data_IF_847985334098
#
_entry.id   IF_847985334098
#
_cell.length_a   1.000
_cell.length_b   1.000
_cell.length_c   1.000
_cell.angle_alpha   90.00
_cell.angle_beta   90.00
_cell.angle_gamma   90.00
#
_symmetry.space_group_name_H-M   'P 1'
#
loop_
_entity.id
_entity.type
_entity.pdbx_description
1 polymer ?
#
# COMPACT_ATOMS: atom_id res chain seq x y z
N UNK A 1 -15.66 -24.46 -46.24
CA UNK A 1 -14.45 -23.98 -45.51
C UNK A 1 -14.97 -22.88 -44.15
N UNK A 2 -14.12 -23.24 -43.45
CA UNK A 2 -14.31 -22.38 -42.31
C UNK A 2 -13.63 -21.69 -41.68
N UNK A 3 -13.82 -20.67 -42.19
CA UNK A 3 -12.78 -19.13 -41.76
C UNK A 3 -12.58 -18.83 -40.30
N UNK A 4 -11.78 -19.39 -39.62
CA UNK A 4 -11.57 -19.04 -38.24
C UNK A 4 -10.75 -17.19 -38.19
N UNK A 5 -11.84 -16.81 -37.98
CA UNK A 5 -10.98 -15.25 -38.25
C UNK A 5 -10.36 -15.36 -36.70
N UNK A 6 -8.97 -15.26 -36.48
CA UNK A 6 -8.14 -15.40 -35.50
C UNK A 6 -8.67 -14.63 -34.23
N UNK A 7 -9.04 -14.32 -32.79
CA UNK A 7 -9.03 -13.12 -32.47
C UNK A 7 -7.66 -12.78 -32.21
N UNK A 8 -7.42 -11.85 -32.82
CA UNK A 8 -6.12 -11.10 -32.07
C UNK A 8 -6.65 -10.23 -30.76
N UNK A 9 -6.82 -11.44 -29.87
CA UNK A 9 -6.34 -10.72 -28.26
C UNK A 9 -4.72 -10.00 -28.29
N UNK A 10 -5.21 -8.57 -28.93
CA UNK A 10 -4.33 -7.73 -28.23
C UNK A 10 -4.37 -7.75 -26.68
N UNK A 11 -3.62 -8.50 -26.56
CA UNK A 11 -3.05 -8.72 -24.91
C UNK A 11 -2.42 -7.24 -24.87
N UNK A 12 -2.65 -6.17 -24.62
CA UNK A 12 -2.62 -4.43 -23.90
C UNK A 12 -1.98 -5.57 -23.01
N UNK A 13 -0.34 -5.91 -22.96
CA UNK A 13 0.28 -5.66 -21.28
C UNK A 13 0.58 -4.54 -21.42
N UNK A 14 -0.59 -4.30 -20.46
CA UNK A 14 -0.46 -3.36 -19.31
C UNK A 14 1.11 -4.13 -18.72
N UNK A 15 2.07 -3.45 -18.68
CA UNK A 15 3.69 -3.67 -18.00
C UNK A 15 3.47 -3.16 -16.86
N UNK A 16 2.14 -3.90 -16.14
CA UNK A 16 2.29 -3.50 -14.87
C UNK A 16 3.72 -4.26 -14.32
N UNK A 17 4.61 -3.06 -14.51
CA UNK A 17 6.00 -3.26 -13.49
C UNK A 17 5.62 -4.07 -12.19
N UNK A 18 6.39 -5.48 -12.32
CA UNK A 18 5.90 -6.28 -11.09
C UNK A 18 5.62 -5.38 -9.42
N UNK A 19 4.58 -5.81 -9.48
CA UNK A 19 3.81 -5.03 -8.23
C UNK A 19 4.78 -5.68 -7.17
N UNK A 20 5.23 -4.82 -6.42
CA UNK A 20 6.23 -4.89 -5.38
C UNK A 20 5.42 -6.06 -4.31
N UNK A 21 5.83 -7.18 -4.24
CA UNK A 21 5.20 -8.12 -3.52
C UNK A 21 6.24 -7.74 -2.40
N UNK A 22 6.06 -7.10 -1.21
CA UNK A 22 6.90 -6.49 -0.20
C UNK A 22 6.12 -7.99 0.84
N UNK A 23 6.97 -8.80 0.82
CA UNK A 23 7.11 -10.19 2.06
C UNK A 23 6.34 -9.61 3.21
N UNK A 24 5.34 -10.45 4.29
CA UNK A 24 5.25 -10.40 5.91
C UNK A 24 6.20 -9.82 6.31
N UNK A 25 7.79 -10.74 6.18
CA UNK A 25 8.55 -10.56 6.68
C UNK A 25 9.99 -10.02 6.75
N UNK A 26 9.78 -8.89 5.75
CA UNK A 26 11.11 -8.25 5.46
C UNK A 26 11.29 -6.89 6.19
N UNK A 27 12.03 -7.18 7.64
CA UNK A 27 12.92 -6.28 8.21
C UNK A 27 13.83 -5.97 6.99
N UNK A 28 14.07 -4.66 6.18
CA UNK A 28 14.62 -4.29 5.43
C UNK A 28 15.83 -3.86 5.86
N UNK A 29 16.67 -4.97 6.46
CA UNK A 29 18.19 -4.87 6.38
C UNK A 29 18.66 -5.26 4.95
N UNK A 30 18.86 -3.80 4.43
CA UNK A 30 19.87 -4.24 3.38
C UNK A 30 21.53 -4.10 3.87
N UNK A 31 22.15 -5.44 4.28
CA UNK A 31 22.88 -5.38 4.25
C UNK A 31 24.06 -5.43 2.66
N UNK A 32 24.94 -4.20 1.96
CA UNK A 32 26.24 -4.72 1.36
C UNK A 32 26.10 -6.21 0.87
N UNK A 33 26.67 -6.63 -0.38
CA UNK A 33 27.54 -7.89 -0.71
C UNK A 33 27.29 -9.15 -0.31
N UNK A 34 26.38 -10.17 -0.78
CA UNK A 34 27.06 -11.66 -0.61
C UNK A 34 26.06 -12.15 -1.35
N UNK A 35 27.16 -12.68 -2.66
CA UNK A 35 26.50 -13.65 -3.58
C UNK A 35 26.91 -15.06 -3.03
N UNK A 36 25.82 -15.66 -2.18
CA UNK A 36 26.14 -17.02 -1.62
C UNK A 36 24.98 -17.82 -1.13
N UNK A 37 25.12 -18.72 -2.02
CA UNK A 37 23.84 -19.88 -2.17
C UNK A 37 23.26 -20.84 -0.99
N UNK A 38 22.62 -21.62 -1.30
CA UNK A 38 21.63 -22.68 -0.61
C UNK A 38 19.91 -21.64 0.86
N UNK A 39 19.33 -22.20 0.43
CA UNK A 39 17.94 -22.67 1.00
C UNK A 39 16.18 -22.92 0.18
N UNK A 40 16.53 -23.97 -1.09
CA UNK A 40 15.07 -24.23 -1.93
C UNK A 40 14.76 -25.10 -0.87
N UNK A 41 13.75 -23.99 0.45
CA UNK A 41 12.06 -24.62 0.11
C UNK A 41 11.68 -23.77 -0.28
N UNK A 42 10.91 -24.10 -1.13
CA UNK A 42 9.23 -23.69 -1.88
C UNK A 42 8.36 -23.54 -0.64
N UNK A 43 9.21 -22.15 -0.02
CA UNK A 43 8.71 -21.00 0.65
C UNK A 43 7.26 -20.42 0.11
N UNK A 44 5.90 -21.03 0.14
CA UNK A 44 5.08 -20.69 -0.07
C UNK A 44 4.91 -19.17 -0.54
N UNK A 45 4.84 -18.30 -1.78
CA UNK A 45 4.96 -16.98 -1.98
C UNK A 45 4.37 -16.19 -1.33
N UNK A 46 4.90 -15.15 -0.49
CA UNK A 46 4.49 -14.47 0.79
C UNK A 46 3.39 -14.20 0.08
N UNK A 47 1.61 -14.20 1.21
CA UNK A 47 0.39 -13.47 0.95
C UNK A 47 1.31 -11.67 0.41
N UNK A 48 -0.10 -11.42 -0.59
CA UNK A 48 0.50 -9.74 -0.71
C UNK A 48 0.09 -9.31 0.20
N UNK A 49 0.53 -8.11 1.00
CA UNK A 49 0.22 -6.83 2.12
C UNK A 49 -1.30 -6.90 1.79
N UNK A 50 -2.36 -6.58 1.72
CA UNK A 50 -3.05 -5.94 1.80
C UNK A 50 -3.91 -4.47 2.43
N UNK A 51 -3.98 -3.40 1.36
CA UNK A 51 -4.30 -2.35 2.28
C UNK A 51 -5.42 -1.70 2.29
N UNK A 52 -5.94 -0.75 3.13
CA UNK A 52 -7.11 0.04 3.14
C UNK A 52 -6.51 1.43 3.38
N UNK A 53 -7.67 2.14 2.23
CA UNK A 53 -7.58 3.71 2.68
C UNK A 53 -7.90 4.40 4.05
N UNK A 54 -6.88 4.91 4.24
CA UNK A 54 -7.29 5.49 5.94
C UNK A 54 -7.46 7.22 5.20
N UNK A 55 -6.85 8.25 4.57
CA UNK A 55 -7.31 9.24 4.62
C UNK A 55 -6.21 10.47 3.56
N UNK A 56 -6.10 11.26 3.65
CA UNK A 56 -5.18 12.32 2.56
C UNK A 56 -4.61 13.02 3.47
N UNK A 57 -3.16 13.12 2.79
CA UNK A 57 -1.63 13.89 3.55
C UNK A 57 -1.47 15.13 1.89
N UNK A 58 -0.38 16.04 2.81
CA UNK A 58 0.18 16.68 1.98
C UNK A 58 1.17 17.00 2.21
N UNK A 59 2.68 16.60 1.78
CA UNK A 59 3.59 16.59 1.36
C UNK A 59 4.23 18.05 1.35
N UNK A 60 5.08 18.78 2.37
CA UNK A 60 5.32 20.06 1.59
C UNK A 60 7.21 19.72 1.32
N UNK A 61 7.48 20.29 0.50
CA UNK A 61 9.10 20.24 -0.20
C UNK A 61 9.43 21.66 -0.74
N UNK A 62 9.56 22.48 0.02
CA UNK A 62 9.87 23.53 -0.33
C UNK A 62 9.04 24.38 -0.48
N UNK A 63 8.08 25.32 -1.62
CA UNK A 63 7.29 25.63 -1.85
C UNK A 63 5.87 24.61 -2.62
N UNK A 64 6.34 23.41 -3.01
CA UNK A 64 5.60 22.90 -3.33
C UNK A 64 4.63 21.34 -2.65
N UNK A 65 3.58 21.86 -2.79
CA UNK A 65 3.00 20.63 -1.95
C UNK A 65 2.28 20.03 -2.68
N UNK A 66 2.46 18.37 -2.32
CA UNK A 66 2.00 17.06 -2.92
C UNK A 66 1.07 15.99 -1.95
N UNK A 67 0.18 16.42 -2.78
CA UNK A 67 -1.15 15.87 -2.44
C UNK A 67 -1.24 13.91 -2.40
N UNK A 68 -1.29 13.52 -1.30
CA UNK A 68 -1.21 11.91 -1.22
C UNK A 68 -2.34 11.13 -0.74
N UNK A 69 -2.92 10.13 -1.18
CA UNK A 69 -3.75 9.13 -0.85
C UNK A 69 -2.73 7.98 0.43
N UNK A 70 -3.00 8.12 1.40
CA UNK A 70 -3.15 7.24 2.26
C UNK A 70 -3.34 5.74 2.52
N UNK A 71 -2.89 4.82 2.71
CA UNK A 71 -3.37 3.49 2.77
C UNK A 71 -2.54 2.99 3.99
N UNK A 72 -3.14 1.85 5.23
CA UNK A 72 -2.53 1.35 5.93
C UNK A 72 -2.26 0.03 5.66
N UNK A 73 -1.58 -0.67 5.70
CA UNK A 73 -1.44 -2.60 5.74
C UNK A 73 -2.74 -2.84 6.61
N UNK A 74 -3.76 -4.36 6.07
CA UNK A 74 -4.54 -4.40 6.80
C UNK A 74 -4.39 -5.96 8.06
N UNK A 75 -3.31 -5.24 8.22
CA UNK A 75 -2.41 -6.32 9.35
C UNK A 75 -0.85 -5.62 10.02
N UNK A 76 -0.80 -5.43 11.16
CA UNK A 76 0.04 -5.24 11.94
C UNK A 76 1.02 -6.34 12.42
N UNK A 77 2.54 -6.20 12.76
CA UNK A 77 3.35 -7.32 13.44
C UNK A 77 3.52 -6.70 14.72
N UNK A 78 3.83 -7.77 15.11
CA UNK A 78 3.84 -7.52 16.87
C UNK A 78 5.14 -7.68 17.14
N UNK A 79 6.02 -6.75 17.62
CA UNK A 79 7.69 -6.64 17.77
C UNK A 79 7.94 -6.41 19.62
N UNK A 80 7.27 -6.21 20.10
CA UNK A 80 7.48 -5.78 21.58
C UNK A 80 6.32 -5.73 22.06
N UNK A 81 6.28 -5.33 23.94
CA UNK A 81 5.27 -5.43 24.62
C UNK A 81 4.26 -3.55 24.45
N UNK A 82 3.40 -4.00 23.51
CA UNK A 82 2.60 -2.35 22.86
C UNK A 82 3.48 -1.84 22.04
N UNK A 83 4.05 -2.46 21.54
CA UNK A 83 5.13 -1.75 20.35
C UNK A 83 4.53 -2.56 18.93
N UNK A 84 4.65 -1.83 17.79
CA UNK A 84 2.99 -2.69 16.26
C UNK A 84 4.25 -1.53 15.28
N UNK A 85 4.54 -3.07 14.34
CA UNK A 85 4.51 -2.70 12.59
C UNK A 85 3.64 -2.23 12.28
N UNK A 86 3.51 -1.34 10.86
CA UNK A 86 2.73 -1.36 9.56
C UNK A 86 2.97 -0.53 8.52
N UNK A 87 2.91 -1.40 7.36
CA UNK A 87 3.39 -0.15 6.38
C UNK A 87 2.21 0.61 5.73
N UNK A 88 2.77 2.03 5.70
CA UNK A 88 2.04 3.19 5.10
C UNK A 88 2.16 3.17 3.57
N UNK A 89 0.81 3.35 2.57
CA UNK A 89 1.57 3.11 1.25
C UNK A 89 0.89 5.23 0.84
N UNK A 90 1.85 5.63 0.08
CA UNK A 90 1.69 7.47 -0.35
C UNK A 90 1.40 7.03 -1.21
N UNK A 91 0.15 7.48 -2.14
CA UNK A 91 -0.29 7.26 -3.85
C UNK A 91 -0.66 9.04 -3.82
N UNK A 92 0.47 9.53 -4.62
CA UNK A 92 0.53 10.77 -4.81
C UNK A 92 -1.58 10.89 -5.53
N UNK A 93 -1.68 11.67 -5.85
CA UNK A 93 -3.31 11.98 -6.01
C UNK A 93 -3.33 12.21 -7.58
N UNK A 94 -2.75 12.67 -8.41
CA UNK A 94 -2.39 12.67 -9.78
C UNK A 94 -2.42 11.03 -10.09
N UNK A 95 -1.61 10.08 -9.33
CA UNK A 95 -1.56 8.99 -10.05
C UNK A 95 -2.70 7.52 -9.79
N UNK A 96 -3.07 8.21 -8.42
CA UNK A 96 -4.36 8.12 -8.38
C UNK A 96 -5.47 7.68 -9.58
N UNK A 97 -5.32 9.40 -9.60
CA UNK A 97 -6.55 9.77 -10.97
C UNK A 97 -6.39 9.01 -11.85
N UNK A 98 -5.11 8.84 -12.18
CA UNK A 98 -4.79 8.17 -13.67
C UNK A 98 -5.04 6.54 -13.63
N UNK A 99 -4.84 5.89 -12.44
CA UNK A 99 -5.32 4.37 -12.06
C UNK A 99 -7.08 4.39 -12.26
N UNK A 100 -8.10 5.37 -11.78
CA UNK A 100 -9.10 5.45 -11.58
C UNK A 100 -10.01 5.56 -13.33
N UNK A 101 -9.11 6.98 -13.83
CA UNK A 101 -9.67 6.73 -14.89
C UNK A 101 -9.23 5.74 -16.02
N UNK A 102 -8.17 4.71 -15.84
CA UNK A 102 -7.66 3.88 -16.56
C UNK A 102 -9.22 2.46 -16.25
N UNK A 103 -9.41 2.37 -15.24
CA UNK A 103 -10.56 1.40 -14.97
C UNK A 103 -11.91 1.83 -15.53
N UNK A 104 -11.84 2.98 -15.42
CA UNK A 104 -13.48 3.65 -15.78
C UNK A 104 -13.72 3.19 -17.18
N UNK A 105 -12.33 3.28 -17.82
CA UNK A 105 -12.33 3.14 -19.58
C UNK A 105 -12.48 1.82 -19.32
N UNK A 106 -11.16 0.60 -18.60
CA UNK A 106 -11.49 -0.58 -19.68
C UNK A 106 -12.96 -0.99 -18.64
N UNK A 107 -13.65 -0.38 -18.01
CA UNK A 107 -15.40 -1.26 -17.23
C UNK A 107 -15.86 -0.62 -18.55
N UNK A 108 -15.79 0.61 -18.72
CA UNK A 108 -16.66 0.90 -20.29
C UNK A 108 -16.98 -0.36 -21.24
N UNK A 109 -15.13 -0.31 -21.72
CA UNK A 109 -15.21 -1.04 -23.13
C UNK A 109 -15.22 -2.62 -23.04
N UNK A 110 -15.16 -3.45 -21.31
CA UNK A 110 -15.58 -4.36 -21.33
C UNK A 110 -17.53 -4.59 -20.94
N UNK A 111 -18.08 -3.83 -20.79
CA UNK A 111 -19.27 -3.40 -20.56
C UNK A 111 -19.99 -3.40 -22.32
N UNK A 112 -19.49 -3.10 -23.44
CA UNK A 112 -19.63 -2.80 -24.74
C UNK A 112 -19.58 -3.79 -25.28
N UNK A 113 -18.95 -4.83 -24.75
CA UNK A 113 -18.20 -6.49 -25.69
C UNK A 113 -19.29 -7.60 -24.58
N UNK A 114 -19.01 -7.18 -23.01
CA UNK A 114 -19.75 -8.53 -22.55
C UNK A 114 -21.00 -8.37 -22.19
N UNK A 115 -21.32 -7.02 -22.04
CA UNK A 115 -22.96 -6.30 -21.48
C UNK A 115 -23.36 -6.74 -19.86
N UNK A 116 -21.77 -6.54 -19.02
CA UNK A 116 -21.63 -6.92 -17.97
C UNK A 116 -21.58 -5.94 -17.13
N UNK A 117 -22.06 -5.62 -15.95
CA UNK A 117 -21.82 -4.12 -15.11
C UNK A 117 -20.28 -5.39 -13.94
N UNK A 118 -19.77 -4.17 -13.94
CA UNK A 118 -18.48 -4.62 -12.78
C UNK A 118 -19.36 -5.19 -11.45
N UNK A 119 -18.82 -5.93 -10.93
CA UNK A 119 -18.81 -6.47 -9.31
C UNK A 119 -18.73 -5.35 -8.38
N UNK A 120 -17.53 -4.60 -8.55
CA UNK A 120 -17.09 -3.20 -7.49
C UNK A 120 -17.38 -2.16 -8.21
N UNK A 121 -17.46 -0.80 -7.72
CA UNK A 121 -17.13 0.26 -8.64
C UNK A 121 -15.26 0.42 -8.62
N UNK A 122 -15.00 1.21 -9.79
CA UNK A 122 -13.90 2.13 -9.88
C UNK A 122 -13.14 2.37 -9.15
N UNK A 123 -13.43 3.07 -7.91
CA UNK A 123 -13.13 3.41 -7.04
C UNK A 123 -13.15 2.62 -5.95
N UNK A 124 -13.34 1.67 -5.87
CA UNK A 124 -13.23 0.49 -4.68
C UNK A 124 -12.16 -0.28 -5.80
N UNK A 125 -12.15 -0.53 -7.18
CA UNK A 125 -11.25 -1.12 -7.60
C UNK A 125 -9.57 -0.90 -7.75
N UNK A 126 -9.98 1.16 -7.94
CA UNK A 126 -8.92 1.73 -7.94
C UNK A 126 -7.86 1.63 -6.04
N UNK A 127 -8.77 1.94 -5.36
CA UNK A 127 -8.43 1.43 -3.80
C UNK A 127 -7.65 0.40 -3.53
N UNK A 128 -7.66 -1.05 -4.40
CA UNK A 128 -6.90 -2.07 -4.13
C UNK A 128 -5.78 -1.94 -4.97
N UNK A 129 -5.72 -1.38 -6.40
CA UNK A 129 -4.43 -1.24 -6.64
C UNK A 129 -3.97 -0.44 -6.28
N UNK A 130 -4.02 1.24 -5.77
CA UNK A 130 -3.39 2.37 -6.04
C UNK A 130 -2.16 1.74 -5.20
N UNK A 131 -2.45 1.37 -3.55
CA UNK A 131 -1.46 0.99 -2.88
C UNK A 131 -0.06 0.65 -3.40
N UNK A 132 -0.27 -0.60 -4.23
CA UNK A 132 1.04 -1.05 -4.91
C UNK A 132 1.80 -0.18 -6.06
N UNK A 133 1.10 0.83 -5.78
CA UNK A 133 1.91 2.01 -6.78
C UNK A 133 2.33 3.08 -5.55
N UNK A 134 2.17 3.05 -5.03
CA UNK A 134 2.43 3.84 -4.18
C UNK A 134 4.44 4.46 -2.97
N UNK A 135 4.58 5.02 -2.75
CA UNK A 135 5.71 5.04 -1.87
C UNK A 135 5.76 4.37 -0.63
N UNK A 136 6.20 3.11 0.14
CA UNK A 136 6.06 2.86 0.91
C UNK A 136 6.63 3.12 2.47
N UNK A 137 6.06 2.97 3.03
CA UNK A 137 6.65 3.50 4.38
C UNK A 137 6.65 2.57 5.84
N UNK A 138 7.67 1.77 6.41
CA UNK A 138 7.70 0.90 7.67
C UNK A 138 7.53 1.78 8.31
N UNK A 139 6.24 1.73 9.27
CA UNK A 139 5.69 2.73 10.52
C UNK A 139 5.79 1.65 11.77
N UNK A 140 6.43 2.40 12.81
CA UNK A 140 6.17 1.82 14.34
C UNK A 140 5.53 2.38 15.05
N UNK A 141 4.78 1.99 15.76
CA UNK A 141 3.54 2.61 16.49
C UNK A 141 3.46 2.05 18.25
N UNK A 142 4.33 2.76 19.07
CA UNK A 142 4.38 2.19 20.47
C UNK A 142 3.07 3.42 21.26
N UNK A 143 2.11 1.96 21.40
CA UNK A 143 0.90 2.04 22.18
C UNK A 143 0.89 2.97 23.47
N UNK A 144 2.49 2.30 24.15
CA UNK A 144 2.23 2.99 25.37
C UNK A 144 2.71 4.45 25.55
N UNK A 145 3.90 4.37 24.59
CA UNK A 145 4.33 5.69 24.72
C UNK A 145 3.53 6.85 24.07
N UNK A 146 2.71 6.31 23.60
CA UNK A 146 1.50 7.18 22.07
C UNK A 146 2.78 7.91 21.06
N UNK A 147 3.42 7.25 20.65
CA UNK A 147 4.51 7.49 19.57
C UNK A 147 4.08 6.79 18.55
N UNK A 148 4.27 7.15 17.62
CA UNK A 148 4.62 6.75 16.06
C UNK A 148 5.89 7.18 15.58
N UNK A 149 6.71 6.35 14.72
CA UNK A 149 8.65 6.15 14.16
C UNK A 149 8.10 6.04 12.87
N UNK A 150 8.76 6.47 12.08
CA UNK A 150 8.88 6.10 10.68
C UNK A 150 10.37 5.34 10.59
N UNK A 151 10.59 3.99 10.22
CA UNK A 151 11.46 3.30 10.06
C UNK A 151 11.98 3.08 8.71
N UNK A 152 11.92 3.35 7.95
CA UNK A 152 11.81 3.36 6.40
C UNK A 152 11.64 4.92 6.20
N UNK A 153 12.57 5.73 4.60
CA UNK A 153 12.53 6.69 4.52
C UNK A 153 13.31 7.36 4.57
N UNK A 154 14.80 7.46 3.99
CA UNK A 154 15.63 8.47 3.55
C UNK A 154 14.66 9.43 2.73
N UNK A 155 14.52 10.32 3.78
CA UNK A 155 13.97 11.72 3.90
C UNK A 155 13.22 11.96 2.35
N UNK A 156 12.34 11.09 1.45
CA UNK A 156 11.53 11.00 0.32
C UNK A 156 10.66 11.27 0.44
N UNK A 157 9.93 11.38 2.15
CA UNK A 157 8.12 11.57 2.26
C UNK A 157 8.05 12.81 3.76
N UNK A 158 8.13 13.81 3.01
CA UNK A 158 8.53 15.50 4.03
C UNK A 158 7.13 16.00 4.11
N UNK A 159 6.35 14.68 5.22
CA UNK A 159 4.98 15.02 5.66
C UNK A 159 5.02 15.22 7.31
N UNK A 160 4.09 16.46 7.68
CA UNK A 160 3.84 17.14 8.97
C UNK A 160 3.27 15.63 9.51
N UNK A 161 4.21 14.51 10.23
CA UNK A 161 3.81 13.80 11.08
C UNK A 161 3.93 14.11 12.36
N UNK A 162 3.28 14.61 13.34
CA UNK A 162 3.30 14.85 14.79
C UNK A 162 3.82 13.50 15.29
N UNK A 163 5.11 12.72 15.73
CA UNK A 163 5.37 11.77 15.63
C UNK A 163 4.90 11.39 17.58
N UNK A 164 4.77 12.02 18.47
CA UNK A 164 3.78 12.00 19.61
C UNK A 164 2.21 12.30 19.06
N UNK A 165 1.77 11.06 19.86
CA UNK A 165 0.17 11.67 19.83
C UNK A 165 -0.38 11.88 20.75
N UNK A 166 -0.89 13.07 20.34
CA UNK A 166 -1.78 13.97 21.48
C UNK A 166 -2.81 15.01 20.97
N UNK A 167 -3.52 16.03 21.75
CA UNK A 167 -4.71 16.36 21.10
C UNK A 167 -4.05 17.18 19.91
N UNK A 168 -3.16 18.14 19.88
CA UNK A 168 -2.28 18.39 18.31
C UNK A 168 -2.05 18.13 17.35
N UNK A 169 -2.33 16.64 17.35
CA UNK A 169 -1.70 16.17 16.26
C UNK A 169 -2.86 15.71 15.24
N UNK A 170 -2.08 15.61 14.20
CA UNK A 170 -3.17 15.78 12.66
C UNK A 170 -3.82 14.33 12.86
N UNK A 171 -5.13 14.53 12.39
CA UNK A 171 -6.54 13.92 12.67
C UNK A 171 -5.78 12.41 11.90
N UNK A 172 -4.97 11.99 10.67
CA UNK A 172 -4.38 11.29 10.25
C UNK A 172 -3.39 10.26 11.01
N UNK A 173 -2.14 10.76 11.80
CA UNK A 173 -1.84 10.21 12.87
C UNK A 173 -2.81 9.43 13.65
N UNK A 174 -3.30 10.22 14.81
CA UNK A 174 -4.51 10.09 15.43
C UNK A 174 -5.23 8.63 15.11
N UNK A 175 -5.87 8.59 13.46
CA UNK A 175 -6.52 7.50 13.10
C UNK A 175 -5.44 6.50 12.56
N UNK A 176 -4.45 6.45 12.24
CA UNK A 176 -2.98 5.72 12.32
C UNK A 176 -2.81 5.03 13.44
N UNK A 177 -2.64 5.59 14.88
CA UNK A 177 -2.60 5.47 16.20
C UNK A 177 -3.87 4.55 16.76
N UNK A 178 -4.77 4.80 16.17
CA UNK A 178 -6.03 3.77 17.25
C UNK A 178 -6.70 2.77 16.42
N UNK A 179 -6.20 2.63 14.77
CA UNK A 179 -6.46 1.85 13.85
C UNK A 179 -5.44 0.26 14.77
N UNK A 180 -3.86 1.13 14.91
CA UNK A 180 -3.09 0.22 15.67
C UNK A 180 -3.34 0.02 16.74
N UNK A 181 -3.41 0.57 17.43
CA UNK A 181 -3.58 0.65 19.02
C UNK A 181 -4.59 -0.29 19.83
N UNK A 182 -6.12 0.04 19.18
CA UNK A 182 -6.70 -0.41 19.65
C UNK A 182 -7.14 -1.80 19.24
N UNK A 183 -7.57 -3.12 19.82
CA UNK A 183 -8.17 -4.48 19.82
C UNK A 183 -8.43 -4.40 18.84
N UNK A 184 -8.51 -5.51 18.22
CA UNK A 184 -9.25 -5.80 16.58
C UNK A 184 -9.39 -4.94 15.47
N UNK A 185 -9.03 -3.77 15.66
CA UNK A 185 -9.27 -3.07 14.79
C UNK A 185 -8.09 -3.17 13.59
N UNK A 186 -6.78 -3.83 13.66
CA UNK A 186 -5.96 -4.23 12.82
C UNK A 186 -5.35 -6.21 13.13
N UNK A 187 -5.52 -6.86 12.79
CA UNK A 187 -5.57 -8.35 12.99
C UNK A 187 -3.87 -8.52 13.34
N UNK A 188 -3.13 -9.15 13.80
CA UNK A 188 -1.78 -9.54 14.06
C UNK A 188 -1.41 -10.32 13.18
N UNK A 189 -0.70 -9.86 12.24
CA UNK A 189 -0.60 -10.99 10.94
C UNK A 189 0.89 -11.47 11.15
N UNK A 190 2.18 -11.26 12.09
CA UNK A 190 2.95 -11.42 13.13
C UNK A 190 3.08 -11.27 13.91
N UNK A 191 4.29 -12.12 14.49
CA UNK A 191 5.01 -11.75 16.45
C UNK A 191 6.42 -12.11 15.75
N UNK A 192 7.27 -11.25 16.07
CA UNK A 192 8.97 -11.09 16.82
C UNK A 192 9.48 -11.10 17.64
#
# INVERSE_FOLDING_TARGET
>A
MKKYIGFIFGVLVFSFSYGLVIPLNTDVSIPKSAYGITAYTKAKPPKPLQYMYIGESISEVGKNKIPYRVYISKGKGKFGDGVYRVWLSFVKEDKFKAILQGIKKANEEAYKTLHKKPSVSAEEAANIIAPMNGMLELTEVNCKKSVIYTLGGAGQIRMRMVYKIDKNSPPLNKKIYNLVCTKGKLPIIYVK
#
